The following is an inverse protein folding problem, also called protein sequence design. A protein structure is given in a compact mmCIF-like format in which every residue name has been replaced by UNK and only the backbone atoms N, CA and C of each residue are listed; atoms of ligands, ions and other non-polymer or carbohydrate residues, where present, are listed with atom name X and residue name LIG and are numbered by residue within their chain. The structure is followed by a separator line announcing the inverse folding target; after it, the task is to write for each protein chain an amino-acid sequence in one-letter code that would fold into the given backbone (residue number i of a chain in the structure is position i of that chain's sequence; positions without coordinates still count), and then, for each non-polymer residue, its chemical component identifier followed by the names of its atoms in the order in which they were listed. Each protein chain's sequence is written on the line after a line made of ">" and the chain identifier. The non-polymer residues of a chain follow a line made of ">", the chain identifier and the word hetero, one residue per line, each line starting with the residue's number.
data_IF_544921798717
#
_entry.id   IF_544921798717
#
_cell.length_a   1.000
_cell.length_b   1.000
_cell.length_c   1.000
_cell.angle_alpha   90.00
_cell.angle_beta   90.00
_cell.angle_gamma   90.00
#
_symmetry.space_group_name_H-M   'P 1'
#
loop_
_entity.id
_entity.type
_entity.pdbx_description
1 polymer ?
#
# COMPACT_ATOMS: atom_id res chain seq x y z
N UNK A 1 -5.80 14.85 -20.89
CA UNK A 1 -5.53 13.95 -20.08
C UNK A 1 -4.62 14.17 -18.82
N UNK A 2 -5.46 14.29 -17.65
CA UNK A 2 -4.42 14.23 -16.42
C UNK A 2 -3.53 13.55 -16.15
N UNK A 3 -2.07 13.89 -15.87
CA UNK A 3 -1.23 12.48 -15.60
C UNK A 3 -1.38 12.02 -14.30
N UNK A 4 -1.19 10.76 -14.40
CA UNK A 4 -1.14 9.99 -12.95
C UNK A 4 -0.40 9.91 -12.68
N UNK A 5 0.03 10.61 -11.34
CA UNK A 5 1.11 10.68 -10.55
C UNK A 5 1.23 9.00 -9.12
N UNK A 6 1.91 9.00 -8.99
CA UNK A 6 1.84 8.27 -7.55
C UNK A 6 3.24 8.66 -6.70
N UNK A 7 2.50 8.75 -5.79
CA UNK A 7 3.67 8.82 -4.32
C UNK A 7 4.08 7.37 -3.97
N UNK A 8 5.58 7.59 -4.02
CA UNK A 8 6.01 6.69 -3.55
C UNK A 8 6.87 6.76 -2.06
N UNK A 9 6.85 6.03 -0.79
CA UNK A 9 7.51 6.77 0.53
C UNK A 9 8.27 5.10 0.61
N UNK A 10 9.76 5.71 1.79
CA UNK A 10 10.42 4.65 1.94
C UNK A 10 11.23 5.73 2.76
N UNK A 11 11.57 4.80 4.43
CA UNK A 11 12.72 5.67 5.18
C UNK A 11 14.30 5.89 4.82
N UNK A 12 14.40 6.38 5.61
CA UNK A 12 15.60 7.10 5.15
C UNK A 12 16.95 6.23 5.82
N UNK A 13 16.86 5.95 6.82
CA UNK A 13 17.94 5.07 7.95
C UNK A 13 17.13 3.50 8.29
N UNK A 14 18.35 2.83 7.96
CA UNK A 14 17.55 1.44 8.83
C UNK A 14 17.49 1.44 10.12
N UNK A 15 16.48 0.77 11.04
CA UNK A 15 15.96 0.13 12.08
C UNK A 15 17.52 -0.33 12.38
N UNK A 16 17.80 0.13 14.19
CA UNK A 16 18.60 -0.90 14.67
C UNK A 16 18.88 -2.48 14.85
N UNK A 17 19.80 -2.98 14.70
CA UNK A 17 20.00 -4.11 14.01
C UNK A 17 19.51 -4.76 13.23
N UNK A 18 19.15 -3.93 12.02
CA UNK A 18 18.20 -4.45 10.79
C UNK A 18 19.31 -3.49 9.78
N UNK A 19 18.65 -4.04 8.69
CA UNK A 19 19.00 -3.62 7.46
C UNK A 19 17.98 -3.44 5.98
N UNK A 20 16.82 -3.16 6.03
CA UNK A 20 15.89 -3.53 5.67
C UNK A 20 15.85 -1.86 5.20
N UNK A 21 15.55 -0.72 5.37
CA UNK A 21 15.57 0.61 4.45
C UNK A 21 16.15 0.47 3.09
N UNK A 22 17.63 0.30 3.44
CA UNK A 22 19.10 0.32 2.56
C UNK A 22 19.18 -0.79 1.29
N UNK A 23 18.79 -2.03 2.10
CA UNK A 23 18.95 -2.95 1.24
C UNK A 23 17.92 -3.69 0.80
N UNK A 24 15.81 -3.24 1.28
CA UNK A 24 15.03 -4.21 0.71
C UNK A 24 14.33 -2.72 0.25
N UNK A 25 13.66 -1.62 1.47
CA UNK A 25 12.53 -0.77 1.10
C UNK A 25 13.19 0.37 -0.45
N UNK A 26 14.43 0.48 0.14
CA UNK A 26 14.75 1.66 -1.35
C UNK A 26 14.78 1.26 -2.43
N UNK A 27 15.92 -0.38 -2.45
CA UNK A 27 16.04 -0.71 -3.87
C UNK A 27 14.28 -1.21 -4.40
N UNK A 28 13.29 -1.48 -3.63
CA UNK A 28 12.34 -2.19 -4.12
C UNK A 28 11.20 -0.88 -4.57
N UNK A 29 11.56 0.17 -3.65
CA UNK A 29 11.10 1.43 -4.27
C UNK A 29 11.34 1.72 -5.92
N UNK A 30 12.69 1.77 -6.08
CA UNK A 30 13.00 1.67 -7.29
C UNK A 30 12.82 1.20 -8.65
N UNK A 31 12.57 -0.03 -7.95
CA UNK A 31 11.99 -1.33 -9.04
C UNK A 31 10.88 -0.28 -9.30
N UNK A 32 9.93 -0.19 -8.55
CA UNK A 32 8.73 0.01 -8.17
C UNK A 32 8.68 1.37 -9.02
N UNK A 33 9.10 2.14 -8.73
CA UNK A 33 9.58 3.43 -9.59
C UNK A 33 9.77 3.56 -11.36
N UNK A 34 10.85 2.44 -11.79
CA UNK A 34 11.29 1.90 -12.93
C UNK A 34 9.70 1.43 -13.51
N UNK A 35 9.30 0.30 -13.00
CA UNK A 35 7.77 -0.47 -13.42
C UNK A 35 6.98 0.70 -13.44
N UNK A 36 6.40 1.36 -12.63
CA UNK A 36 5.28 2.30 -12.97
C UNK A 36 5.77 3.71 -13.78
N UNK A 37 7.07 4.03 -14.07
CA UNK A 37 7.32 4.90 -15.17
C UNK A 37 7.29 4.28 -16.48
N UNK A 38 7.64 2.94 -16.60
CA UNK A 38 7.67 2.36 -17.97
C UNK A 38 5.97 2.26 -18.49
N UNK A 39 5.64 1.82 -17.20
CA UNK A 39 4.15 1.97 -17.89
C UNK A 39 3.24 3.19 -17.83
N UNK A 40 3.99 4.48 -17.81
CA UNK A 40 2.78 5.55 -18.27
C UNK A 40 2.57 6.39 -16.80
N UNK A 41 2.89 6.04 -15.99
CA UNK A 41 2.75 6.85 -14.73
C UNK A 41 3.88 7.93 -14.05
N UNK A 42 3.34 8.42 -13.81
CA UNK A 42 4.57 9.51 -12.89
C UNK A 42 5.28 8.87 -11.66
N UNK A 43 5.36 8.45 -11.24
CA UNK A 43 6.45 8.02 -9.76
C UNK A 43 7.12 9.05 -9.41
N UNK A 44 6.97 9.61 -7.97
CA UNK A 44 7.90 10.39 -7.15
C UNK A 44 8.24 10.20 -6.29
N UNK A 45 9.52 10.07 -5.61
CA UNK A 45 10.28 9.17 -4.53
C UNK A 45 10.31 10.53 -3.01
N UNK A 46 9.24 10.03 -1.68
CA UNK A 46 9.38 10.97 -0.97
C UNK A 46 10.33 10.19 -0.14
N UNK A 47 12.02 10.81 0.38
CA UNK A 47 12.40 9.89 1.64
C UNK A 47 12.54 10.34 3.04
N UNK A 48 11.78 9.63 3.89
CA UNK A 48 11.40 10.04 5.01
C UNK A 48 12.78 9.79 6.17
N UNK A 49 12.78 11.32 6.87
CA UNK A 49 14.11 10.72 8.10
C UNK A 49 13.15 10.00 9.50
N UNK A 50 13.41 9.06 9.30
CA UNK A 50 12.47 7.89 10.23
C UNK A 50 13.08 8.21 11.74
N UNK A 51 14.37 8.92 11.51
CA UNK A 51 14.52 9.26 13.04
C UNK A 51 13.66 10.62 13.90
N UNK A 52 13.58 10.93 13.03
CA UNK A 52 12.65 12.06 13.51
C UNK A 52 11.40 11.71 14.61
N UNK A 53 10.88 12.98 15.45
CA UNK A 53 9.94 12.72 16.54
C UNK A 53 8.50 12.48 15.54
N UNK A 54 7.43 11.41 15.37
CA UNK A 54 6.30 10.70 15.36
C UNK A 54 5.60 11.88 14.16
N UNK A 55 5.44 13.28 14.92
CA UNK A 55 4.67 14.32 14.27
C UNK A 55 5.34 14.66 12.93
N UNK A 56 6.46 15.01 13.22
CA UNK A 56 7.92 15.14 12.13
C UNK A 56 7.85 14.17 11.04
N UNK A 57 7.78 13.05 11.53
CA UNK A 57 7.60 12.06 10.21
C UNK A 57 6.48 12.54 9.36
N UNK A 58 4.96 12.08 10.34
CA UNK A 58 3.78 12.64 9.64
C UNK A 58 3.27 14.14 9.03
N UNK A 59 4.34 14.88 9.37
CA UNK A 59 4.19 16.51 8.79
C UNK A 59 5.25 16.07 7.30
N UNK A 60 6.47 15.77 7.00
CA UNK A 60 6.82 15.61 5.98
C UNK A 60 6.21 14.58 5.10
N UNK A 61 5.88 13.27 5.57
CA UNK A 61 4.62 12.74 3.88
C UNK A 61 3.84 13.66 3.78
N UNK A 62 2.79 14.22 4.53
CA UNK A 62 1.85 15.12 4.11
C UNK A 62 2.40 16.27 3.43
N UNK A 63 3.72 16.64 3.80
CA UNK A 63 4.13 17.61 2.74
C UNK A 63 4.30 16.95 1.37
N UNK A 64 4.57 16.29 1.45
CA UNK A 64 5.28 15.75 -0.07
C UNK A 64 4.12 15.07 -0.62
N UNK A 65 2.87 14.36 -0.06
CA UNK A 65 1.76 14.44 -0.73
C UNK A 65 1.16 15.70 -1.29
N UNK A 66 1.19 16.56 -0.87
CA UNK A 66 0.40 17.63 -1.15
C UNK A 66 1.08 18.48 -2.95
N UNK A 67 2.90 18.10 -2.36
CA UNK A 67 3.48 18.57 -3.87
C UNK A 67 3.66 17.55 -4.70
N UNK A 68 3.21 15.95 -4.36
CA UNK A 68 3.10 14.89 -5.49
C UNK A 68 1.36 15.06 -5.98
N UNK A 69 0.70 15.78 -6.18
CA UNK A 69 -1.08 15.68 -6.74
C UNK A 69 -0.81 16.33 -7.71
N UNK A 70 -1.86 16.04 -8.67
CA UNK A 70 -3.23 14.60 -8.74
C UNK A 70 -2.18 13.98 -8.14
N UNK A 71 -2.83 12.80 -7.27
CA UNK A 71 -2.61 11.05 -6.87
C UNK A 71 -3.72 10.61 -7.69
N UNK A 72 -2.90 9.26 -8.16
CA UNK A 72 -3.14 8.08 -8.60
C UNK A 72 -3.34 6.76 -7.53
N UNK A 73 -1.92 6.51 -7.13
CA UNK A 73 -1.58 6.01 -6.25
C UNK A 73 -0.98 6.03 -5.34
N UNK A 74 -0.77 5.88 -4.11
CA UNK A 74 0.06 6.07 -3.14
C UNK A 74 1.03 4.56 -2.49
N UNK A 75 1.91 4.20 -2.42
CA UNK A 75 3.01 3.56 -2.41
C UNK A 75 3.85 3.09 -0.86
N UNK A 76 3.63 2.49 0.00
CA UNK A 76 4.56 2.59 1.29
C UNK A 76 5.75 1.26 1.15
N UNK A 77 6.70 2.14 1.40
CA UNK A 77 7.83 0.68 1.40
C UNK A 77 8.54 0.59 2.61
N UNK A 78 8.03 -0.02 4.02
CA UNK A 78 8.08 0.57 5.35
C UNK A 78 7.95 -0.79 6.29
N UNK A 79 8.49 -0.63 7.26
CA UNK A 79 7.72 -1.62 8.45
C UNK A 79 6.50 -1.27 8.69
N UNK A 80 5.83 -2.01 8.88
CA UNK A 80 4.03 -2.08 9.63
C UNK A 80 3.90 -2.90 10.85
N UNK A 81 2.78 -3.01 11.22
CA UNK A 81 2.34 -3.67 12.49
C UNK A 81 0.65 -3.56 11.90
N UNK A 82 -0.20 -3.79 12.64
CA UNK A 82 -1.89 -3.91 12.35
C UNK A 82 -2.03 -2.45 12.66
N UNK A 83 -1.19 -2.13 13.32
CA UNK A 83 -1.85 -0.78 13.97
C UNK A 83 -0.77 0.41 13.79
N UNK A 84 0.00 0.48 12.98
CA UNK A 84 0.82 1.77 12.46
C UNK A 84 1.94 1.24 11.50
N UNK A 85 2.08 2.17 11.00
CA UNK A 85 3.69 2.00 9.85
C UNK A 85 4.80 2.96 10.44
N UNK A 86 5.95 2.35 10.08
CA UNK A 86 7.17 3.49 10.24
C UNK A 86 6.75 5.03 9.92
N UNK A 87 6.18 4.78 9.24
CA UNK A 87 6.44 6.60 8.71
C UNK A 87 5.72 7.78 9.17
N UNK A 88 5.42 7.52 10.59
CA UNK A 88 4.50 8.73 10.97
C UNK A 88 2.96 8.22 11.50
N UNK A 89 2.20 7.20 10.91
CA UNK A 89 1.15 7.01 10.87
C UNK A 89 0.48 5.79 11.70
N UNK A 90 -0.83 5.63 12.53
CA UNK A 90 -1.12 4.62 13.09
C UNK A 90 -2.60 5.32 13.59
N UNK A 91 -3.28 4.52 14.05
CA UNK A 91 -4.88 4.46 14.31
C UNK A 91 -5.46 5.48 14.60
N UNK A 92 -4.65 6.49 15.23
CA UNK A 92 -5.06 7.70 15.82
C UNK A 92 -4.69 8.61 14.70
N UNK A 93 -4.26 8.80 13.48
CA UNK A 93 -4.06 9.75 13.21
C UNK A 93 -3.72 9.21 11.89
N UNK A 94 -4.06 8.28 11.25
CA UNK A 94 -4.11 7.71 10.08
C UNK A 94 -5.55 8.54 8.72
N UNK A 95 -6.68 9.31 9.75
CA UNK A 95 -7.69 9.86 8.62
C UNK A 95 -6.58 11.37 8.17
N UNK A 96 -5.82 11.75 9.01
CA UNK A 96 -5.17 12.94 8.45
C UNK A 96 -4.23 12.18 7.09
N UNK A 97 -3.80 11.29 6.82
CA UNK A 97 -3.22 10.60 6.04
C UNK A 97 -4.69 10.59 4.61
N UNK A 98 -5.57 9.66 4.96
CA UNK A 98 -6.42 9.25 4.05
C UNK A 98 -7.19 10.82 3.56
N UNK A 99 -7.32 11.75 4.51
CA UNK A 99 -7.72 13.15 3.54
C UNK A 99 -6.75 13.43 2.84
N UNK A 100 -5.45 13.72 2.96
CA UNK A 100 -4.35 14.50 2.06
C UNK A 100 -4.23 13.44 0.86
N UNK A 101 -4.30 12.45 1.18
CA UNK A 101 -4.53 11.66 -0.44
C UNK A 101 -5.57 11.81 -1.37
N UNK A 102 -6.97 11.92 -0.57
CA UNK A 102 -8.24 12.33 -1.07
C UNK A 102 -8.73 13.52 -1.92
N UNK A 103 -7.85 14.67 -1.13
CA UNK A 103 -8.43 16.27 -1.10
C UNK A 103 -8.43 16.22 -2.71
N UNK A 104 -8.39 15.70 -3.87
CA UNK A 104 -8.54 16.08 -5.25
C UNK A 104 -10.02 15.60 -5.81
N UNK A 105 -10.88 15.19 -4.89
CA UNK A 105 -11.61 14.87 -5.55
C UNK A 105 -11.72 13.54 -6.09
N UNK A 106 -10.51 13.05 -6.02
CA UNK A 106 -10.23 11.17 -6.81
C UNK A 106 -11.18 10.84 -6.03
N UNK A 107 -12.01 9.60 -6.79
CA UNK A 107 -12.73 9.05 -5.65
C UNK A 107 -12.11 7.70 -6.40
N UNK A 108 -10.91 7.16 -7.03
CA UNK A 108 -10.39 6.22 -7.60
C UNK A 108 -8.81 6.08 -7.50
N UNK A 109 -8.52 5.81 -5.90
CA UNK A 109 -7.18 5.91 -5.25
C UNK A 109 -6.65 4.29 -4.67
N UNK A 110 -5.44 4.64 -4.79
CA UNK A 110 -4.76 3.15 -4.92
C UNK A 110 -3.81 2.82 -3.80
N UNK A 111 -3.55 2.51 -2.55
CA UNK A 111 -2.82 2.93 -1.58
C UNK A 111 -1.99 1.11 -1.13
N UNK A 112 -1.00 1.32 -1.53
CA UNK A 112 -0.43 0.07 -1.65
C UNK A 112 0.46 0.34 -0.79
N UNK A 113 0.24 -0.91 0.81
CA UNK A 113 1.59 -0.94 1.89
C UNK A 113 2.33 -2.08 1.72
N UNK A 114 3.40 -2.01 1.23
CA UNK A 114 4.59 -2.90 1.24
C UNK A 114 5.09 -2.64 2.43
N UNK A 115 3.94 -3.25 3.65
CA UNK A 115 4.42 -3.12 4.83
C UNK A 115 3.61 -4.35 5.34
N UNK A 116 4.58 -4.99 7.11
CA UNK A 116 4.28 -5.82 7.22
C UNK A 116 2.55 -5.82 8.23
N UNK A 117 2.58 -6.87 7.91
CA UNK A 117 1.15 -7.58 9.23
C UNK A 117 0.02 -5.87 9.15
N UNK A 118 0.14 -5.18 8.23
CA UNK A 118 -1.00 -3.79 8.46
C UNK A 118 -2.63 -3.94 7.62
N UNK A 119 -2.96 -5.81 6.49
CA UNK A 119 -3.77 -6.04 6.76
C UNK A 119 -4.47 -7.06 7.49
N UNK A 120 -3.49 -7.22 9.09
CA UNK A 120 -4.20 -7.87 9.98
C UNK A 120 -5.26 -6.77 11.02
N UNK A 121 -5.79 -7.97 11.42
CA UNK A 121 -6.58 -6.81 12.62
C UNK A 121 -7.39 -7.91 13.05
N UNK A 122 -7.97 -7.63 14.60
CA UNK A 122 -8.74 -8.50 15.33
C UNK A 122 -9.91 -9.10 15.20
N UNK A 123 -11.04 -8.74 13.55
CA UNK A 123 -12.15 -8.92 13.26
C UNK A 123 -10.98 -9.69 12.19
N UNK A 124 -12.88 -10.28 11.43
CA UNK A 124 -12.65 -11.47 10.01
C UNK A 124 -12.09 -10.50 8.84
N UNK A 125 -11.44 -10.88 8.20
CA UNK A 125 -10.85 -10.31 7.08
C UNK A 125 -10.21 -9.16 7.57
N UNK A 126 -9.16 -9.16 8.73
CA UNK A 126 -8.89 -8.32 9.22
C UNK A 126 -9.15 -6.50 9.54
N UNK A 127 -10.43 -6.74 9.77
CA UNK A 127 -11.42 -5.64 10.33
C UNK A 127 -10.56 -5.18 11.76
N UNK A 128 -10.77 -3.86 11.83
CA UNK A 128 -9.97 -3.15 13.39
C UNK A 128 -8.32 -3.09 12.60
N UNK A 129 -7.62 -3.37 11.88
CA UNK A 129 -6.54 -3.25 11.29
C UNK A 129 -6.40 -1.61 10.96
N UNK A 130 -5.02 -1.99 10.33
CA UNK A 130 -4.29 -0.20 10.02
C UNK A 130 -4.84 -0.18 8.29
N UNK A 131 -4.84 -1.14 7.59
CA UNK A 131 -5.70 -1.10 6.28
C UNK A 131 -6.90 -0.76 6.44
N UNK A 132 -7.28 -1.65 7.00
CA UNK A 132 -9.28 -1.29 7.08
C UNK A 132 -9.29 0.38 7.84
N UNK A 133 -8.52 0.56 8.58
CA UNK A 133 -9.51 1.73 9.26
C UNK A 133 -8.83 2.90 7.67
N UNK A 134 -7.24 2.54 7.37
CA UNK A 134 -7.07 3.50 6.24
C UNK A 134 -8.50 3.61 4.89
N UNK A 135 -8.66 2.39 4.91
CA UNK A 135 -10.22 2.26 3.85
C UNK A 135 -10.92 3.08 4.26
N UNK A 136 -11.31 3.33 5.76
CA UNK A 136 -12.99 3.82 6.37
C UNK A 136 -12.54 5.23 6.09
N UNK A 137 -11.60 5.55 6.39
CA UNK A 137 -10.92 7.21 6.00
C UNK A 137 -11.16 8.02 4.78
N UNK A 138 -10.69 7.48 4.24
CA UNK A 138 -10.05 6.88 2.76
C UNK A 138 -12.23 7.69 2.02
N UNK A 139 -12.72 6.30 2.16
CA UNK A 139 -14.24 6.54 1.94
C UNK A 139 -14.57 7.82 2.53
N UNK A 140 -14.70 8.05 3.85
CA UNK A 140 -15.49 9.37 4.73
C UNK A 140 -14.44 10.68 4.20
N UNK A 141 -13.00 10.82 3.26
CA UNK A 141 -12.97 11.56 2.49
C UNK A 141 -13.27 11.67 1.14
N UNK A 142 -13.56 11.36 1.05
CA UNK A 142 -14.50 11.06 -0.46
C UNK A 142 -14.02 10.06 -1.54
N UNK A 143 -13.29 9.34 -1.36
CA UNK A 143 -12.02 8.40 -2.27
C UNK A 143 -13.08 6.73 -2.04
N UNK A 144 -14.49 7.22 -2.60
CA UNK A 144 -15.44 5.81 -2.78
C UNK A 144 -14.65 4.37 -3.13
N UNK A 145 -14.41 4.39 -4.19
CA UNK A 145 -13.84 3.33 -5.01
C UNK A 145 -12.50 2.94 -4.90
N UNK A 146 -11.83 3.47 -3.40
CA UNK A 146 -10.23 3.31 -3.17
C UNK A 146 -10.38 1.72 -3.09
N UNK A 147 -8.70 1.72 -2.99
CA UNK A 147 -8.03 0.23 -2.65
C UNK A 147 -6.88 0.21 -1.76
N UNK A 148 -7.05 -0.54 -0.77
CA UNK A 148 -5.70 -0.70 0.05
C UNK A 148 -5.38 -2.00 -0.16
N UNK A 149 -3.78 -1.97 -0.49
CA UNK A 149 -3.37 -3.66 -0.56
C UNK A 149 -2.31 -3.91 0.72
N UNK A 150 -2.78 -4.52 1.40
CA UNK A 150 -1.84 -4.99 2.59
C UNK A 150 -1.99 -6.16 2.93
N UNK A 151 -0.66 -6.51 3.58
CA UNK A 151 0.25 -7.85 3.99
C UNK A 151 -0.67 -8.57 5.33
N UNK A 152 -1.03 -9.54 5.78
CA UNK A 152 -1.52 -10.04 6.99
C UNK A 152 -0.43 -11.07 7.84
N UNK A 153 0.70 -11.01 7.13
CA UNK A 153 1.89 -11.72 7.92
C UNK A 153 3.31 -10.74 7.72
N UNK A 154 4.14 -11.00 8.74
CA UNK A 154 5.36 -10.15 8.70
C UNK A 154 6.61 -11.60 7.08
N UNK A 155 7.18 -10.39 6.42
CA UNK A 155 7.83 -10.81 5.45
C UNK A 155 8.07 -9.94 4.73
N UNK A 156 9.09 -10.21 3.28
CA UNK A 156 9.47 -9.53 2.55
C UNK A 156 8.20 -9.15 1.65
N UNK A 157 7.93 -7.92 1.94
CA UNK A 157 6.17 -7.44 1.51
C UNK A 157 5.91 -7.14 0.05
N UNK A 158 6.62 -7.20 -0.56
CA UNK A 158 6.69 -7.56 -2.34
C UNK A 158 6.83 -8.65 -2.85
N UNK A 159 7.19 -9.76 -2.10
CA UNK A 159 7.01 -11.31 -2.11
C UNK A 159 5.69 -11.65 -1.18
N UNK A 160 5.34 -11.55 -0.15
CA UNK A 160 4.60 -11.86 1.07
C UNK A 160 3.59 -12.30 0.17
N UNK A 161 2.98 -13.77 -0.22
CA UNK A 161 2.16 -13.81 -0.61
C UNK A 161 0.55 -13.87 -0.08
N UNK A 162 0.71 -13.36 1.26
CA UNK A 162 -0.50 -13.14 2.07
C UNK A 162 -1.13 -11.82 1.88
N UNK A 163 -1.51 -11.77 1.39
CA UNK A 163 -2.28 -10.01 0.68
C UNK A 163 -3.49 -10.20 1.04
N UNK A 164 -4.18 -9.03 1.21
CA UNK A 164 -5.21 -8.88 1.67
C UNK A 164 -5.94 -7.17 0.73
N UNK A 165 -6.77 -7.64 -0.50
CA UNK A 165 -7.34 -5.86 -0.89
C UNK A 165 -8.59 -5.28 0.07
N UNK A 166 -8.52 -4.02 0.59
CA UNK A 166 -9.41 -3.50 1.39
C UNK A 166 -10.26 -2.46 0.46
N UNK A 167 -11.47 -2.66 -0.12
CA UNK A 167 -11.59 -1.67 -1.06
C UNK A 167 -13.15 -1.10 -0.47
N UNK A 168 -13.43 0.69 -1.56
CA UNK A 168 -14.24 1.05 -0.83
C UNK A 168 -15.49 0.86 -1.01
N UNK A 169 -15.50 0.28 -2.87
CA UNK A 169 -16.59 -0.19 -3.14
C UNK A 169 -17.99 0.77 -3.34
N UNK A 170 -17.40 1.56 -3.87
CA UNK A 170 -18.41 3.25 -3.56
C UNK A 170 -18.96 3.68 -2.08
N UNK A 171 -19.13 2.65 -1.44
CA UNK A 171 -19.22 3.11 0.15
C UNK A 171 -18.25 4.33 0.64
N UNK A 172 -19.41 5.33 1.12
CA UNK A 172 -18.71 6.65 1.71
C UNK A 172 -18.16 6.67 3.26
N UNK A 173 -18.61 5.43 3.96
CA UNK A 173 -17.96 5.57 5.18
C UNK A 173 -17.15 3.96 5.16
N UNK A 174 -16.88 3.29 4.26
CA UNK A 174 -16.03 1.77 4.05
C UNK A 174 -17.03 1.03 3.82
N UNK A 175 -15.95 -0.16 4.86
CA UNK A 175 -17.12 -1.08 4.80
C UNK A 175 -16.43 -2.73 6.04
N UNK A 176 -16.36 -3.92 5.46
CA UNK A 176 -15.77 -4.78 6.76
C UNK A 176 -14.81 -5.47 6.29
N UNK A 177 -13.40 -5.14 6.70
CA UNK A 177 -11.90 -5.98 6.43
C UNK A 177 -11.79 -6.02 5.45
N UNK A 178 -11.05 -6.95 4.81
CA UNK A 178 -10.51 -7.33 3.68
C UNK A 178 -10.71 -8.66 3.04
N UNK A 179 -10.37 -9.05 2.03
CA UNK A 179 -10.21 -10.25 1.11
C UNK A 179 -9.12 -10.84 0.44
N UNK A 180 -8.61 -11.89 0.62
CA UNK A 180 -7.46 -11.86 -0.49
C UNK A 180 -7.97 -12.38 -1.75
N UNK A 181 -7.00 -11.42 -2.74
CA UNK A 181 -6.55 -11.94 -4.27
C UNK A 181 -6.92 -13.44 -4.43
N UNK A 182 -6.26 -14.27 -4.42
CA UNK A 182 -6.07 -15.28 -3.95
C UNK A 182 -5.81 -16.13 -2.41
N UNK A 183 -6.63 -16.95 -2.29
CA UNK A 183 -7.08 -17.29 -1.04
C UNK A 183 -5.79 -18.44 -0.98
N UNK A 184 -5.53 -18.35 0.28
CA UNK A 184 -4.01 -19.22 1.02
C UNK A 184 -4.62 -20.87 0.84
N UNK A 185 -3.80 -21.26 0.33
CA UNK A 185 -4.10 -23.14 0.08
C UNK A 185 -5.27 -23.17 -0.96
N UNK A 186 -5.91 -22.10 -1.22
CA UNK A 186 -6.63 -22.39 -2.95
C UNK A 186 -5.81 -23.38 -4.33
N UNK A 187 -6.25 -23.55 -5.06
CA UNK A 187 -5.53 -24.57 -6.69
C UNK A 187 -4.80 -23.02 -6.95
N UNK A 188 -5.04 -21.92 -7.19
CA UNK A 188 -3.76 -20.85 -7.62
C UNK A 188 -2.23 -20.52 -6.60
N UNK A 189 -2.77 -20.99 -5.82
CA UNK A 189 -1.73 -20.72 -4.08
C UNK A 189 -0.38 -20.87 -4.48
N UNK A 190 0.04 -21.60 -4.94
CA UNK A 190 1.39 -21.95 -5.62
C UNK A 190 1.84 -21.75 -7.09
N UNK A 191 1.02 -21.48 -7.75
CA UNK A 191 0.86 -20.48 -8.76
C UNK A 191 1.39 -18.81 -8.73
N UNK A 192 0.90 -18.30 -7.61
CA UNK A 192 0.48 -17.38 -7.20
C UNK A 192 1.82 -17.24 -6.48
N UNK A 193 2.20 -17.71 -5.09
CA UNK A 193 3.75 -17.89 -4.75
C UNK A 193 5.04 -17.80 -5.96
N UNK A 194 4.64 -18.76 -6.57
CA UNK A 194 5.91 -19.07 -7.71
C UNK A 194 5.62 -17.45 -8.10
N UNK A 195 5.25 -17.01 -9.08
CA UNK A 195 5.06 -15.43 -10.12
C UNK A 195 5.32 -14.72 -8.63
N UNK A 196 4.80 -14.57 -7.53
CA UNK A 196 5.39 -13.06 -6.53
C UNK A 196 7.11 -13.58 -6.42
N UNK A 197 7.32 -14.88 -6.53
CA UNK A 197 9.00 -15.01 -6.24
C UNK A 197 9.92 -14.99 -7.34
N UNK A 198 9.24 -15.48 -9.00
CA UNK A 198 9.95 -15.37 -9.95
C UNK A 198 9.93 -13.85 -10.90
N UNK A 199 8.81 -13.37 -10.74
CA UNK A 199 7.99 -12.37 -11.51
C UNK A 199 7.81 -11.15 -10.69
N UNK A 200 9.19 -10.15 -11.18
CA UNK A 200 9.50 -8.64 -10.45
C UNK A 200 7.95 -7.91 -11.03
N UNK A 201 7.62 -7.91 -12.18
CA UNK A 201 6.51 -6.98 -12.92
C UNK A 201 5.33 -7.46 -12.38
N UNK A 202 5.11 -8.76 -12.37
CA UNK A 202 3.98 -9.35 -11.44
C UNK A 202 3.48 -8.52 -10.18
N UNK A 203 4.48 -8.64 -9.58
CA UNK A 203 4.52 -7.85 -8.13
C UNK A 203 4.32 -6.58 -8.12
N UNK A 204 4.37 -5.94 -8.72
CA UNK A 204 3.99 -4.27 -8.37
C UNK A 204 2.93 -4.42 -9.94
N UNK A 205 2.52 -5.43 -10.11
CA UNK A 205 1.16 -4.85 -11.49
C UNK A 205 0.21 -5.39 -10.71
N UNK A 206 -0.20 -6.51 -9.92
CA UNK A 206 -1.03 -7.08 -9.75
C UNK A 206 -2.15 -6.26 -8.53
N UNK A 207 -1.68 -5.40 -7.61
CA UNK A 207 -2.14 -4.43 -7.23
C UNK A 207 -2.91 -3.28 -7.60
N UNK A 208 -2.85 -3.19 -8.82
CA UNK A 208 -3.64 -2.25 -9.64
C UNK A 208 -4.68 -3.63 -10.75
N UNK A 209 -4.87 -4.59 -10.61
CA UNK A 209 -5.55 -5.40 -12.09
C UNK A 209 -6.86 -6.00 -10.93
N UNK A 210 -7.66 -5.99 -11.80
CA UNK A 210 -8.89 -6.72 -11.69
C UNK A 210 -8.94 -8.52 -10.90
N UNK A 211 -9.68 -8.74 -9.86
CA UNK A 211 -9.29 -10.23 -9.65
C UNK A 211 -9.42 -11.04 -10.74
N UNK A 212 -9.74 -11.17 -11.98
CA UNK A 212 -10.05 -12.16 -12.66
C UNK A 212 -8.62 -12.15 -13.69
N UNK A 213 -8.13 -11.27 -14.20
CA UNK A 213 -6.95 -10.55 -14.41
C UNK A 213 -5.87 -11.45 -13.38
N UNK A 214 -5.50 -11.42 -12.68
CA UNK A 214 -4.62 -12.20 -11.40
C UNK A 214 -4.90 -13.56 -11.74
N UNK A 215 -6.39 -13.89 -11.72
CA UNK A 215 -6.10 -15.70 -12.08
C UNK A 215 -6.06 -15.77 -12.93
N UNK A 216 -6.35 -14.92 -14.13
CA UNK A 216 -6.04 -15.54 -15.63
C UNK A 216 -4.53 -15.78 -15.69
N UNK A 217 -3.79 -14.84 -15.15
CA UNK A 217 -2.19 -14.48 -15.39
C UNK A 217 -1.69 -15.68 -14.53
N UNK A 218 -2.03 -16.38 -13.79
CA UNK A 218 -2.24 -17.78 -13.13
C UNK A 218 -2.20 -18.92 -13.56
N UNK A 219 -2.72 -19.04 -14.17
CA UNK A 219 -3.19 -20.06 -15.42
C UNK A 219 -2.50 -20.52 -16.40
N UNK A 220 -1.95 -19.54 -16.80
CA UNK A 220 -0.78 -19.81 -17.66
C UNK A 220 0.72 -20.22 -17.27
#
# INVERSE_FOLDING_TARGET
>A
MTEKRIAIFVPLYDVQGKKDATRVFQPEAQRFEQFTGRNGLQPEIGVINNKMPQSKMTDAVLTLIQGFKPLSAVAFFCHGTSRKIQLGFDLNNVSKLANAIAEDNNTDIKVILYCCLTGSGTGTGGDGGFADKLRDCLCCSGATSCRVVAHTTAGHATRNPFVRFFEGMGSKTGGTGGYYPVEPKSKLWQAWIKKLKEDSEFRFKFPFMAIEDIHSELMQ
#
